data_IF_749956480192
#
_entry.id   IF_749956480192
#
_cell.length_a   1.000
_cell.length_b   1.000
_cell.length_c   1.000
_cell.angle_alpha   90.00
_cell.angle_beta   90.00
_cell.angle_gamma   90.00
#
_symmetry.space_group_name_H-M   'P 1'
#
loop_
_entity.id
_entity.type
_entity.pdbx_description
1 polymer ?
#
# COMPACT_ATOMS: atom_id res chain seq x y z
N UNK A 1 31.27 8.18 6.77
CA UNK A 1 31.35 7.05 7.23
C UNK A 1 31.90 6.25 7.28
N UNK A 2 32.23 4.96 8.30
CA UNK A 2 32.52 3.88 7.76
C UNK A 2 31.44 3.09 7.32
N UNK A 3 31.10 2.26 6.61
CA UNK A 3 30.06 1.69 6.12
C UNK A 3 29.44 0.82 7.71
N UNK A 4 30.15 0.74 8.41
CA UNK A 4 29.58 -0.20 9.80
C UNK A 4 28.01 0.80 10.53
N UNK A 5 28.31 2.27 10.05
CA UNK A 5 27.58 3.41 10.99
C UNK A 5 26.22 3.58 10.04
N UNK A 6 26.23 3.14 8.63
CA UNK A 6 25.11 3.58 7.83
C UNK A 6 23.61 3.29 8.00
N UNK A 7 22.62 3.07 8.81
CA UNK A 7 21.59 3.70 8.81
C UNK A 7 21.06 2.15 8.07
N UNK A 8 20.49 1.33 7.92
CA UNK A 8 19.99 0.28 7.54
C UNK A 8 18.17 0.76 6.80
N UNK A 9 18.52 0.59 5.82
CA UNK A 9 17.09 1.41 5.10
C UNK A 9 16.42 0.49 3.86
N UNK A 10 15.14 0.51 4.03
CA UNK A 10 14.53 0.31 2.65
C UNK A 10 14.47 1.34 1.91
N UNK A 11 14.89 0.81 0.10
CA UNK A 11 15.30 1.53 -0.91
C UNK A 11 14.33 2.38 -1.69
N UNK A 12 13.71 3.87 -1.96
CA UNK A 12 12.83 4.60 -2.40
C UNK A 12 11.73 3.02 -3.33
N UNK A 13 13.13 2.54 -4.43
CA UNK A 13 12.19 1.46 -5.19
C UNK A 13 11.33 0.11 -4.41
N UNK A 14 11.86 -0.27 -3.46
CA UNK A 14 11.27 -1.46 -2.14
C UNK A 14 9.88 -0.86 -1.72
N UNK A 15 9.59 0.41 -1.29
CA UNK A 15 8.81 1.25 -0.41
C UNK A 15 7.60 1.55 -1.84
N UNK A 16 8.03 1.75 -3.73
CA UNK A 16 6.74 1.85 -4.56
C UNK A 16 7.18 0.20 -4.96
N UNK A 17 7.47 -0.85 -4.66
CA UNK A 17 6.98 -2.06 -5.09
C UNK A 17 6.15 -2.34 -4.18
N UNK A 18 6.37 -2.45 -2.68
CA UNK A 18 5.13 -2.52 -2.06
C UNK A 18 3.90 -1.54 -2.22
N UNK A 19 4.19 -0.69 -2.60
CA UNK A 19 3.24 0.26 -2.14
C UNK A 19 2.38 -0.40 -3.94
N UNK A 20 2.51 -0.62 -4.56
CA UNK A 20 2.05 -1.02 -5.72
C UNK A 20 1.38 -2.68 -5.65
N UNK A 21 2.08 -3.39 -5.30
CA UNK A 21 1.68 -4.64 -4.85
C UNK A 21 0.71 -5.12 -4.19
N UNK A 22 0.89 -4.30 -2.92
CA UNK A 22 -0.05 -4.30 -1.67
C UNK A 22 -0.87 -3.14 -1.58
N UNK A 23 -0.62 -1.96 -1.18
CA UNK A 23 -1.11 -0.55 -1.04
C UNK A 23 -0.47 0.31 -0.39
N UNK A 24 -0.63 1.53 -0.62
CA UNK A 24 -0.18 2.75 -0.33
C UNK A 24 -0.01 2.48 1.42
N UNK A 25 -0.47 1.81 2.08
CA UNK A 25 -0.43 1.40 3.59
C UNK A 25 0.63 1.12 3.63
N UNK A 26 1.16 -0.09 3.17
CA UNK A 26 2.44 -1.16 2.54
C UNK A 26 3.48 0.39 2.87
N UNK A 27 3.65 0.39 1.66
CA UNK A 27 4.52 1.57 1.62
C UNK A 27 4.68 2.79 2.82
N UNK A 28 3.45 3.30 2.97
CA UNK A 28 3.85 4.14 4.04
C UNK A 28 4.37 3.81 5.42
N UNK A 29 3.94 2.24 5.77
CA UNK A 29 4.56 1.83 6.79
C UNK A 29 6.16 1.51 6.81
N UNK A 30 6.65 1.27 5.20
CA UNK A 30 8.23 1.04 4.73
C UNK A 30 8.56 2.20 5.18
N UNK A 31 8.06 3.38 4.87
CA UNK A 31 8.81 4.78 4.73
C UNK A 31 9.07 5.76 6.26
N UNK A 32 7.50 4.80 7.21
CA UNK A 32 7.76 5.30 8.91
C UNK A 32 8.78 4.68 8.83
N UNK A 33 9.00 3.38 8.75
CA UNK A 33 10.29 2.73 9.58
C UNK A 33 11.42 3.02 9.19
N UNK A 34 11.47 3.71 7.69
CA UNK A 34 13.31 4.36 7.55
C UNK A 34 13.09 5.58 8.43
N UNK A 35 11.81 6.29 8.38
CA UNK A 35 12.05 7.29 9.14
C UNK A 35 12.19 7.23 10.10
N UNK A 36 11.87 5.87 11.24
CA UNK A 36 12.47 6.26 12.88
C UNK A 36 13.78 5.62 12.74
N UNK A 37 14.65 4.79 11.73
CA UNK A 37 15.65 4.31 11.55
C UNK A 37 16.68 5.68 11.90
N UNK A 38 16.31 6.63 11.00
CA UNK A 38 16.97 8.25 10.60
C UNK A 38 16.74 9.43 12.17
N UNK A 39 15.86 8.71 13.12
CA UNK A 39 15.03 8.67 14.38
C UNK A 39 14.86 10.22 14.28
N UNK A 40 13.95 10.35 13.10
CA UNK A 40 12.70 11.34 12.63
C UNK A 40 10.93 11.22 12.98
N UNK A 41 11.36 10.79 14.34
CA UNK A 41 10.11 10.21 14.74
C UNK A 41 8.72 11.18 14.61
N UNK A 42 8.85 12.48 14.49
CA UNK A 42 8.23 13.62 14.31
C UNK A 42 7.39 13.56 13.09
N UNK A 43 8.52 13.25 11.77
CA UNK A 43 7.87 13.08 10.16
C UNK A 43 6.75 11.78 10.22
N UNK A 44 6.83 10.90 11.54
CA UNK A 44 5.94 9.50 11.17
C UNK A 44 4.59 10.21 11.56
N UNK A 45 4.37 11.00 12.36
CA UNK A 45 2.66 11.77 12.50
C UNK A 45 1.96 12.67 11.39
N UNK A 46 3.41 13.00 10.46
CA UNK A 46 2.74 13.98 9.02
C UNK A 46 2.68 12.60 8.15
N UNK A 47 3.42 12.21 8.41
CA UNK A 47 3.03 10.64 7.25
C UNK A 47 1.56 9.84 7.39
N UNK A 48 1.26 9.97 8.78
CA UNK A 48 -0.05 9.24 8.92
C UNK A 48 -0.99 9.62 8.76
N UNK A 49 -0.87 11.10 8.88
CA UNK A 49 -1.85 12.26 9.11
C UNK A 49 -2.20 12.31 7.45
N UNK A 50 -1.06 12.42 6.16
CA UNK A 50 -1.06 12.39 4.96
C UNK A 50 -2.01 11.34 4.45
N UNK A 51 -1.45 10.09 5.25
CA UNK A 51 -2.04 8.59 4.33
C UNK A 51 -3.78 8.49 4.93
N UNK A 52 -3.66 8.95 6.29
CA UNK A 52 -5.28 9.13 6.15
C UNK A 52 -6.00 9.95 5.54
N UNK A 53 -5.66 11.64 5.38
CA UNK A 53 -6.71 12.07 4.10
C UNK A 53 -6.42 11.59 2.87
N UNK A 54 -5.25 10.83 3.15
CA UNK A 54 -5.13 10.37 1.06
C UNK A 54 -6.41 9.02 1.24
N UNK A 55 -7.24 8.32 2.33
CA UNK A 55 -7.44 7.43 2.00
C UNK A 55 -9.22 7.74 2.13
N UNK A 56 -9.55 9.02 3.02
CA UNK A 56 -10.50 9.61 2.96
C UNK A 56 -10.99 10.09 1.42
N UNK A 57 -9.98 10.82 0.98
CA UNK A 57 -9.97 11.10 -0.54
C UNK A 57 -10.16 10.16 -1.47
N UNK A 58 -9.58 9.20 -1.41
CA UNK A 58 -9.49 7.84 -1.86
C UNK A 58 -10.88 7.65 -2.23
N UNK A 59 -11.27 7.23 -1.14
CA UNK A 59 -12.94 6.49 -0.01
C UNK A 59 -13.97 7.51 -0.76
N UNK A 60 -13.63 8.59 -0.88
CA UNK A 60 -15.06 9.33 -1.45
C UNK A 60 -14.83 9.63 -3.06
N UNK A 61 -13.70 9.34 -3.83
CA UNK A 61 -13.59 9.60 -5.15
C UNK A 61 -14.11 7.78 -5.81
N UNK A 62 -13.53 6.80 -4.65
CA UNK A 62 -13.87 5.79 -5.26
C UNK A 62 -15.43 5.35 -4.96
N UNK A 63 -16.00 5.88 -3.88
CA UNK A 63 -17.39 6.06 -3.50
C UNK A 63 -18.40 6.87 -4.91
N UNK A 64 -17.69 7.83 -4.98
CA UNK A 64 -18.41 8.59 -6.59
C UNK A 64 -18.49 7.49 -7.98
N UNK A 65 -16.88 7.19 -7.90
CA UNK A 65 -16.89 6.37 -9.41
C UNK A 65 -18.08 5.04 -9.05
N UNK A 66 -17.72 4.58 -7.86
CA UNK A 66 -19.06 3.54 -8.24
C UNK A 66 -20.57 3.70 -8.40
N UNK A 67 -21.09 4.34 -8.07
CA UNK A 67 -21.97 5.25 -8.57
C UNK A 67 -22.35 5.62 -10.55
N UNK A 68 -21.06 5.47 -10.95
CA UNK A 68 -20.98 6.22 -12.14
C UNK A 68 -21.05 4.33 -13.24
N UNK A 69 -20.66 3.50 -12.39
CA UNK A 69 -20.41 2.19 -13.32
C UNK A 69 -19.73 1.02 -12.61
N UNK A 70 -19.30 0.20 -12.95
CA UNK A 70 -18.17 -0.69 -12.60
C UNK A 70 -16.56 -0.36 -12.58
N UNK A 71 -16.17 -0.72 -11.41
CA UNK A 71 -14.37 -0.01 -10.99
C UNK A 71 -14.04 -0.84 -12.16
N UNK A 72 -13.13 -0.16 -12.64
CA UNK A 72 -11.65 -0.73 -13.17
C UNK A 72 -10.64 -0.95 -12.30
N UNK A 73 -10.22 -2.17 -12.15
CA UNK A 73 -8.93 -2.73 -11.38
C UNK A 73 -7.98 -1.55 -11.70
N UNK A 74 -7.54 -1.05 -13.04
CA UNK A 74 -6.61 -0.16 -13.59
C UNK A 74 -6.75 0.66 -12.51
N UNK A 75 -7.79 1.42 -12.56
CA UNK A 75 -8.28 2.61 -12.50
C UNK A 75 -7.76 3.28 -10.98
N UNK A 76 -8.26 1.88 -10.26
CA UNK A 76 -7.92 1.69 -8.62
C UNK A 76 -6.34 1.31 -8.19
N UNK A 77 -5.81 1.20 -9.04
CA UNK A 77 -4.00 1.00 -8.88
C UNK A 77 -3.64 2.41 -9.56
N UNK A 78 -4.20 2.92 -10.47
CA UNK A 78 -3.80 4.81 -11.13
C UNK A 78 -4.14 6.00 -9.48
N UNK A 79 -5.26 4.94 -9.19
CA UNK A 79 -5.62 6.19 -7.84
C UNK A 79 -4.55 5.89 -6.51
N UNK A 80 -3.81 5.25 -6.94
CA UNK A 80 -2.66 5.02 -5.59
C UNK A 80 -1.25 6.19 -5.91
N UNK A 81 -1.16 6.13 -7.40
CA UNK A 81 0.24 6.94 -8.11
C UNK A 81 0.63 8.16 -7.42
N UNK A 82 -0.51 8.79 -6.96
CA UNK A 82 -0.24 10.60 -6.21
C UNK A 82 0.65 9.97 -5.05
N UNK A 83 -0.22 9.00 -4.12
CA UNK A 83 0.63 8.58 -2.68
C UNK A 83 1.56 8.01 -3.03
N UNK A 84 2.09 7.07 -3.79
CA UNK A 84 3.54 6.87 -4.25
C UNK A 84 4.45 7.84 -4.57
N UNK A 85 4.21 8.07 -5.78
CA UNK A 85 5.08 9.60 -5.53
C UNK A 85 4.82 10.58 -4.70
N UNK A 86 3.76 10.83 -3.99
CA UNK A 86 4.66 11.90 -2.63
C UNK A 86 5.56 11.46 -1.76
N UNK A 87 5.54 10.01 -1.56
CA UNK A 87 6.99 8.81 -0.75
C UNK A 87 7.52 9.44 -1.18
N UNK A 88 8.31 9.42 -2.83
CA UNK A 88 9.22 9.17 -3.19
C UNK A 88 9.83 10.38 -3.28
N UNK A 89 8.98 11.51 -3.97
CA UNK A 89 9.33 12.80 -4.32
C UNK A 89 9.48 14.16 -3.37
N UNK A 90 8.47 13.76 -2.22
CA UNK A 90 8.39 14.76 -1.30
C UNK A 90 8.47 14.05 0.37
N UNK A 91 8.24 13.14 0.60
CA UNK A 91 8.50 12.19 2.23
C UNK A 91 10.13 12.22 1.91
N UNK A 92 10.38 11.25 0.83
CA UNK A 92 12.22 10.48 0.97
C UNK A 92 13.00 11.30 1.28
N UNK A 93 13.17 13.13 0.19
CA UNK A 93 14.25 14.19 0.46
C UNK A 93 13.72 14.88 1.06
N UNK A 94 12.75 15.07 2.16
CA UNK A 94 12.33 15.98 3.02
C UNK A 94 12.57 14.92 4.22
N UNK A 95 12.54 13.92 4.30
CA UNK A 95 12.51 13.46 5.74
C UNK A 95 14.01 12.13 5.63
N UNK A 96 14.28 11.78 4.99
CA UNK A 96 15.11 10.55 4.91
C UNK A 96 16.08 11.26 4.65
N UNK A 97 16.35 12.21 3.18
CA UNK A 97 17.51 12.97 2.65
C UNK A 97 18.45 12.37 2.62
N UNK A 98 19.22 10.66 3.17
CA UNK A 98 20.02 10.51 2.43
C UNK A 98 19.97 9.31 1.70
N UNK A 99 21.06 8.86 0.70
CA UNK A 99 21.53 8.08 -0.36
C UNK A 99 22.50 7.18 0.13
N UNK A 100 23.21 7.67 1.25
CA UNK A 100 24.48 6.46 1.73
C UNK A 100 23.68 5.79 2.91
N UNK A 101 23.25 5.05 2.36
CA UNK A 101 22.43 3.57 3.06
C UNK A 101 22.96 2.51 2.87
N UNK A 102 22.86 1.89 3.89
CA UNK A 102 22.60 -0.31 3.42
C UNK A 102 21.33 -0.54 3.14
N UNK A 103 20.99 -0.92 2.11
CA UNK A 103 19.96 -1.50 1.95
C UNK A 103 18.98 -2.89 2.38
N UNK A 104 18.42 -2.79 3.03
CA UNK A 104 18.00 -3.39 3.76
C UNK A 104 17.43 -4.57 3.02
N UNK A 105 17.65 -6.14 3.31
CA UNK A 105 16.76 -7.01 2.43
C UNK A 105 15.04 -6.60 2.75
N UNK A 106 14.61 -7.16 1.50
CA UNK A 106 13.04 -7.20 1.16
C UNK A 106 12.21 -8.28 0.98
N UNK A 107 13.12 -9.28 0.58
CA UNK A 107 12.62 -10.35 0.14
C UNK A 107 11.85 -11.17 1.22
N UNK A 108 12.21 -11.23 2.53
CA UNK A 108 11.35 -11.67 3.34
C UNK A 108 10.32 -10.94 3.71
N UNK A 109 10.23 -9.64 3.99
CA UNK A 109 8.49 -8.86 4.38
C UNK A 109 7.81 -8.96 3.38
N UNK A 110 8.19 -9.30 1.96
CA UNK A 110 7.69 -9.43 0.68
C UNK A 110 6.77 -10.79 0.82
N UNK A 111 7.78 -11.89 1.12
CA UNK A 111 7.44 -13.18 1.08
C UNK A 111 5.75 -13.38 2.80
N UNK A 112 6.16 -12.58 3.67
CA UNK A 112 5.33 -12.89 4.06
C UNK A 112 3.97 -12.48 4.10
N UNK A 113 4.23 -11.17 3.44
CA UNK A 113 2.83 -10.43 3.26
C UNK A 113 2.02 -11.18 1.99
N UNK A 114 3.04 -11.73 1.44
CA UNK A 114 2.28 -12.53 0.09
C UNK A 114 1.47 -13.75 0.59
N UNK A 115 2.34 -14.90 1.77
CA UNK A 115 1.70 -15.65 2.21
C UNK A 115 0.21 -14.91 2.81
N UNK A 116 0.50 -13.96 3.77
CA UNK A 116 -0.56 -13.56 4.29
C UNK A 116 -1.82 -12.88 3.60
N UNK A 117 -1.57 -13.13 2.53
CA UNK A 117 -2.12 -11.76 0.95
C UNK A 117 -3.46 -13.33 0.53
N UNK A 118 -2.70 -14.14 0.09
CA UNK A 118 -2.61 -15.36 -0.45
C UNK A 118 -3.35 -16.45 0.75
N UNK A 119 -3.16 -16.31 2.18
CA UNK A 119 -3.75 -17.01 2.99
C UNK A 119 -4.89 -16.68 3.37
N UNK A 120 -5.90 -15.18 3.63
CA UNK A 120 -6.64 -14.31 3.90
C UNK A 120 -7.47 -14.56 2.53
N UNK A 121 -7.53 -14.73 1.48
CA UNK A 121 -7.80 -14.83 -0.10
C UNK A 121 -8.35 -16.01 0.12
N UNK A 122 -7.71 -16.82 0.44
CA UNK A 122 -8.17 -18.40 0.28
C UNK A 122 -9.28 -18.94 1.56
N UNK A 123 -8.98 -17.68 2.85
CA UNK A 123 -9.79 -18.37 4.25
C UNK A 123 -11.44 -17.67 3.60
N UNK A 124 -10.76 -16.26 3.01
CA UNK A 124 -12.14 -15.23 2.53
C UNK A 124 -13.17 -16.07 1.11
N UNK A 125 -12.68 -16.94 0.27
CA UNK A 125 -13.23 -18.09 -0.71
C UNK A 125 -13.88 -19.20 0.22
N UNK A 126 -13.02 -19.82 0.98
CA UNK A 126 -13.80 -20.63 2.19
C UNK A 126 -15.10 -20.16 2.95
N UNK A 127 -14.97 -18.71 3.37
CA UNK A 127 -15.98 -18.22 4.57
C UNK A 127 -16.95 -17.90 3.64
N UNK A 128 -16.65 -17.49 2.48
CA UNK A 128 -17.78 -17.29 1.55
C UNK A 128 -18.71 -18.56 0.78
N UNK A 129 -18.36 -19.89 0.96
CA UNK A 129 -18.87 -20.98 0.67
C UNK A 129 -19.86 -21.45 1.59
N UNK A 130 -19.49 -21.15 3.02
CA UNK A 130 -20.49 -21.22 3.91
C UNK A 130 -21.30 -20.20 4.34
N UNK A 131 -21.63 -19.69 3.39
CA UNK A 131 -23.39 -18.56 3.05
C UNK A 131 -23.40 -18.92 2.23
N UNK A 132 -25.04 -19.63 2.90
CA UNK A 132 -25.59 -19.87 1.96
C UNK A 132 -26.38 -18.77 1.38
N UNK A 133 -26.43 -18.46 -0.37
CA UNK A 133 -27.14 -17.63 -1.01
C UNK A 133 -26.05 -16.50 -2.03
N UNK A 134 -24.77 -16.49 -1.60
CA UNK A 134 -23.51 -15.92 -1.79
C UNK A 134 -23.14 -16.37 -3.28
N UNK A 135 -23.75 -17.54 -3.86
CA UNK A 135 -23.46 -17.51 -5.16
C UNK A 135 -24.43 -16.62 -6.19
N UNK A 136 -26.03 -16.67 -5.08
CA UNK A 136 -27.13 -16.06 -6.27
C UNK A 136 -27.11 -14.83 -6.29
N UNK A 137 -26.25 -14.01 -4.91
CA UNK A 137 -25.77 -12.87 -4.73
C UNK A 137 -25.13 -12.28 -6.08
N UNK A 138 -23.79 -13.25 -6.04
CA UNK A 138 -23.07 -13.29 -7.37
C UNK A 138 -23.47 -13.02 -8.49
N UNK A 139 -24.30 -13.96 -9.30
CA UNK A 139 -24.88 -14.01 -9.96
C UNK A 139 -25.78 -12.91 -10.67
N UNK A 140 -26.31 -12.32 -9.39
CA UNK A 140 -27.31 -11.10 -9.52
C UNK A 140 -27.05 -10.12 -9.59
N UNK A 141 -25.38 -9.58 -9.84
CA UNK A 141 -24.71 -8.36 -9.38
C UNK A 141 -23.79 -8.42 -10.57
N UNK A 142 -23.91 -9.47 -11.51
CA UNK A 142 -23.14 -9.64 -12.84
C UNK A 142 -24.03 -9.10 -13.89
N UNK A 143 -23.82 -8.02 -14.80
CA UNK A 143 -24.87 -7.41 -15.33
C UNK A 143 -25.13 -8.50 -17.08
N UNK A 144 -25.88 -8.99 -17.10
CA UNK A 144 -26.54 -10.24 -18.01
C UNK A 144 -25.72 -9.10 -19.59
N UNK A 145 -25.01 -10.24 -20.33
CA UNK A 145 -24.55 -9.88 -21.84
C UNK A 145 -25.81 -9.51 -22.51
N UNK A 146 -26.26 -8.48 -23.19
CA UNK A 146 -27.04 -8.32 -24.31
C UNK A 146 -26.97 -9.27 -25.63
#
# INVERSE_FOLDING_TARGET
MPEADQPVLYTPGVIVLFSVLFNTIAGAVLLAINMYQVKRTKAIWGLAAFVLAYLVVESIIVNTMMHSGPLNPLLLSILNLPAILAYVLWFWPRYVGTYQFQARGWLVPLLVCLVIMVGLGLLARYALQFIPGAEQMLKQSMPQPK
#
